data_IF_024094961067
#
_entry.id   IF_024094961067
#
_cell.length_a   1.000
_cell.length_b   1.000
_cell.length_c   1.000
_cell.angle_alpha   90.00
_cell.angle_beta   90.00
_cell.angle_gamma   90.00
#
_symmetry.space_group_name_H-M   'P 1'
#
loop_
_entity.id
_entity.type
_entity.pdbx_description
1 polymer ?
#
# COMPACT_ATOMS: atom_id res chain seq x y z
N UNK A 1 24.83 1.53 -2.18
CA UNK A 1 24.73 0.62 -1.74
C UNK A 1 24.09 -1.06 -3.30
N UNK A 2 24.57 -2.29 -2.94
CA UNK A 2 24.76 -2.95 -3.78
C UNK A 2 23.09 -3.73 -3.06
N UNK A 3 22.94 -4.27 -3.92
CA UNK A 3 21.64 -5.41 -3.51
C UNK A 3 21.74 -6.27 -2.23
N UNK A 4 22.81 -7.20 -1.94
CA UNK A 4 22.83 -7.77 -0.98
C UNK A 4 22.89 -7.08 0.64
N UNK A 5 23.62 -6.17 0.31
CA UNK A 5 23.95 -4.86 1.24
C UNK A 5 22.74 -4.13 1.83
N UNK A 6 21.82 -4.13 0.41
CA UNK A 6 20.57 -3.40 1.31
C UNK A 6 19.80 -4.33 2.15
N UNK A 7 19.89 -5.47 1.31
CA UNK A 7 18.80 -6.73 2.30
C UNK A 7 19.04 -6.84 3.77
N UNK A 8 20.36 -6.81 3.88
CA UNK A 8 20.79 -7.43 5.09
C UNK A 8 20.80 -6.29 5.95
N UNK A 9 21.25 -4.92 5.61
CA UNK A 9 20.66 -3.94 6.57
C UNK A 9 20.20 -3.09 6.43
N UNK A 10 18.90 -2.74 5.80
CA UNK A 10 17.90 -2.26 5.52
C UNK A 10 16.68 -3.16 5.66
N UNK A 11 16.49 -4.25 4.66
CA UNK A 11 15.03 -5.39 4.64
C UNK A 11 14.78 -6.22 5.88
N UNK A 12 15.89 -6.75 5.78
CA UNK A 12 15.74 -7.56 7.29
C UNK A 12 15.31 -6.92 8.52
N UNK A 13 15.75 -5.82 8.88
CA UNK A 13 15.56 -4.87 10.05
C UNK A 13 14.21 -4.34 10.18
N UNK A 14 13.60 -4.51 9.30
CA UNK A 14 12.02 -4.21 9.40
C UNK A 14 11.51 -5.78 9.02
N UNK A 15 11.75 -6.76 9.60
CA UNK A 15 11.21 -7.68 9.34
C UNK A 15 10.84 -7.68 11.01
N UNK A 16 10.09 -8.26 11.52
CA UNK A 16 9.18 -8.76 13.28
C UNK A 16 9.06 -9.98 13.18
N UNK A 17 9.60 -10.77 13.52
CA UNK A 17 8.91 -12.23 13.59
C UNK A 17 8.30 -12.78 12.31
N UNK A 18 8.71 -12.55 11.44
CA UNK A 18 8.28 -12.96 10.04
C UNK A 18 9.70 -12.96 9.27
N UNK A 19 10.05 -13.87 8.14
CA UNK A 19 11.16 -14.03 7.11
C UNK A 19 10.57 -12.79 6.06
N UNK A 20 11.16 -11.63 5.72
CA UNK A 20 11.71 -11.10 4.28
C UNK A 20 12.54 -11.75 3.44
N UNK A 21 11.63 -11.98 2.07
CA UNK A 21 11.94 -12.80 1.13
C UNK A 21 12.89 -12.11 0.08
N UNK A 22 13.92 -12.74 -0.10
CA UNK A 22 15.06 -11.56 -1.03
C UNK A 22 14.65 -11.82 -2.33
N UNK A 23 14.10 -12.54 -2.61
CA UNK A 23 13.86 -12.43 -3.94
C UNK A 23 12.47 -11.56 -4.38
N UNK A 24 11.48 -11.55 -3.20
CA UNK A 24 10.82 -10.42 -3.30
C UNK A 24 11.05 -9.20 -2.50
N UNK A 25 12.75 -8.73 -3.11
CA UNK A 25 13.09 -7.19 -2.49
C UNK A 25 12.75 -6.52 -3.74
N UNK A 26 12.31 -5.48 -3.98
CA UNK A 26 12.54 -4.56 -5.15
C UNK A 26 12.72 -2.83 -4.85
N UNK A 27 13.96 -2.79 -5.13
CA UNK A 27 14.92 -1.94 -4.86
C UNK A 27 14.77 -0.12 -5.78
N UNK A 28 14.29 -0.66 -6.84
CA UNK A 28 14.19 0.49 -7.71
C UNK A 28 13.31 0.50 -8.98
N UNK A 29 12.33 1.20 -9.62
CA UNK A 29 11.59 1.35 -10.30
C UNK A 29 11.56 0.00 -11.69
N UNK A 30 12.76 -0.29 -12.13
CA UNK A 30 13.12 -0.88 -12.71
C UNK A 30 12.75 -2.43 -12.29
N UNK A 31 13.17 -2.81 -11.22
CA UNK A 31 12.95 -4.01 -10.41
C UNK A 31 11.86 -4.44 -10.00
N UNK A 32 11.03 -3.02 -9.55
CA UNK A 32 9.24 -3.23 -9.49
C UNK A 32 8.99 -3.61 -10.60
N UNK A 33 9.56 -2.55 -11.93
CA UNK A 33 8.31 -3.21 -13.06
C UNK A 33 9.02 -4.30 -13.47
N UNK A 34 10.22 -4.93 -13.56
CA UNK A 34 10.41 -6.57 -13.29
C UNK A 34 9.09 -7.89 -12.68
N UNK A 35 9.21 -7.39 -11.60
CA UNK A 35 8.24 -8.12 -10.74
C UNK A 35 6.70 -8.11 -11.36
N UNK A 36 6.61 -6.85 -11.45
CA UNK A 36 4.86 -6.69 -11.90
C UNK A 36 4.75 -7.75 -13.39
N UNK A 37 5.32 -8.24 -14.46
CA UNK A 37 5.70 -8.16 -15.61
C UNK A 37 6.14 -9.96 -15.46
N UNK A 38 7.25 -9.84 -14.71
CA UNK A 38 7.70 -11.44 -15.32
C UNK A 38 7.82 -12.24 -13.68
N UNK A 39 7.73 -11.89 -12.65
CA UNK A 39 7.61 -12.59 -11.28
C UNK A 39 6.20 -12.90 -10.72
N UNK A 40 6.22 -14.57 -10.82
CA UNK A 40 4.79 -15.36 -11.00
C UNK A 40 4.32 -15.68 -9.45
N UNK A 41 4.82 -15.59 -8.39
CA UNK A 41 4.34 -14.92 -7.28
C UNK A 41 3.52 -13.94 -6.81
N UNK A 42 4.31 -12.64 -7.44
CA UNK A 42 3.52 -11.34 -7.40
C UNK A 42 2.39 -11.25 -8.70
N UNK A 43 2.36 -11.45 -9.63
CA UNK A 43 1.33 -11.67 -11.07
C UNK A 43 -0.03 -12.72 -10.23
N UNK A 44 0.46 -13.55 -9.52
CA UNK A 44 -0.36 -14.99 -9.34
C UNK A 44 -0.95 -14.12 -8.13
N UNK A 45 -0.60 -13.05 -7.51
CA UNK A 45 -1.39 -12.64 -6.22
C UNK A 45 -2.44 -11.23 -7.05
N UNK A 46 -1.87 -10.60 -8.06
CA UNK A 46 -2.69 -9.74 -8.68
C UNK A 46 -3.85 -10.12 -9.55
N UNK A 47 -3.21 -11.45 -10.12
CA UNK A 47 -4.57 -12.14 -10.96
C UNK A 47 -5.78 -12.16 -10.09
N UNK A 48 -5.46 -12.93 -8.76
CA UNK A 48 -6.32 -13.41 -7.73
C UNK A 48 -7.44 -12.13 -7.30
N UNK A 49 -6.43 -11.20 -6.84
CA UNK A 49 -7.26 -10.27 -6.08
C UNK A 49 -8.26 -9.31 -7.13
N UNK A 50 -7.73 -9.02 -8.24
CA UNK A 50 -8.19 -8.79 -9.35
C UNK A 50 -9.35 -9.72 -9.69
N UNK A 51 -9.39 -10.57 -9.76
CA UNK A 51 -10.55 -11.63 -10.93
C UNK A 51 -11.10 -12.54 -10.15
N UNK A 52 -10.48 -12.72 -8.68
CA UNK A 52 -11.01 -14.52 -8.22
C UNK A 52 -11.49 -14.02 -6.65
N UNK A 53 -11.06 -12.99 -6.30
CA UNK A 53 -11.30 -12.61 -4.86
C UNK A 53 -12.25 -11.96 -5.01
N UNK A 54 -13.30 -13.03 -3.40
CA UNK A 54 -14.71 -12.24 -3.59
C UNK A 54 -14.27 -11.36 -2.35
N UNK A 55 -14.90 -10.07 -1.71
CA UNK A 55 -14.91 -9.41 -1.15
C UNK A 55 -15.87 -9.65 -0.05
N UNK A 56 -15.71 -9.28 1.35
CA UNK A 56 -17.02 -9.69 2.08
C UNK A 56 -18.12 -8.58 2.25
N UNK A 57 -19.16 -8.63 1.90
CA UNK A 57 -20.12 -7.50 2.15
C UNK A 57 -20.05 -6.54 3.52
N UNK A 58 -19.79 -5.37 3.31
CA UNK A 58 -19.11 -4.33 3.87
C UNK A 58 -19.86 -3.17 4.04
N UNK A 59 -20.08 -2.25 5.17
CA UNK A 59 -20.56 -1.14 4.05
C UNK A 59 -19.50 0.03 3.71
N UNK A 60 -17.94 -0.28 4.35
CA UNK A 60 -16.97 1.15 4.01
C UNK A 60 -16.11 -0.23 3.59
N UNK A 61 -15.64 0.31 2.62
CA UNK A 61 -14.20 -0.36 2.19
C UNK A 61 -13.03 0.51 2.05
N UNK A 62 -12.06 0.69 3.46
CA UNK A 62 -11.32 1.09 3.86
C UNK A 62 -9.70 0.57 3.26
N UNK A 63 -9.12 1.23 2.16
CA UNK A 63 -7.97 1.21 1.46
C UNK A 63 -7.36 2.00 2.43
N UNK A 64 -5.79 1.12 3.06
CA UNK A 64 -4.76 2.07 3.44
C UNK A 64 -3.30 2.03 3.50
N UNK A 65 -2.15 2.58 3.23
CA UNK A 65 -1.35 1.79 2.77
C UNK A 65 -0.07 1.46 3.35
N UNK A 66 0.67 0.52 2.55
CA UNK A 66 1.39 -0.65 3.14
C UNK A 66 2.76 -0.07 4.39
N UNK A 67 2.89 -0.87 5.03
CA UNK A 67 4.10 -0.24 6.13
C UNK A 67 5.59 -0.86 5.47
N UNK A 68 6.56 0.01 6.52
CA UNK A 68 7.57 -0.52 5.77
C UNK A 68 8.57 -1.58 6.77
N UNK A 69 7.32 -1.79 7.99
CA UNK A 69 7.61 -3.22 9.07
C UNK A 69 6.93 -4.31 8.23
N UNK A 70 7.25 -4.99 8.54
CA UNK A 70 6.71 -6.74 8.02
C UNK A 70 6.55 -7.13 9.13
N UNK A 71 5.09 -8.06 9.92
CA UNK A 71 4.09 -7.79 9.06
C UNK A 71 3.45 -6.81 9.31
N UNK A 72 2.42 -6.33 8.38
CA UNK A 72 1.55 -5.02 8.39
C UNK A 72 1.55 -4.58 10.18
N UNK A 73 0.42 -5.58 10.31
CA UNK A 73 -0.10 -5.07 11.80
C UNK A 73 0.86 -5.39 13.23
N UNK A 74 2.22 -5.95 12.87
CA UNK A 74 3.08 -5.11 14.22
C UNK A 74 3.84 -3.52 13.74
N UNK A 75 3.33 -3.30 12.90
CA UNK A 75 3.40 -1.93 12.77
C UNK A 75 3.24 -0.88 13.29
N UNK A 76 4.04 0.18 13.81
CA UNK A 76 3.37 1.39 14.37
C UNK A 76 1.81 1.92 14.19
N UNK A 77 2.17 2.39 12.68
CA UNK A 77 0.58 2.44 11.99
C UNK A 77 -0.36 1.80 11.74
N UNK A 78 -0.06 0.71 12.00
CA UNK A 78 -1.55 -0.49 12.04
C UNK A 78 -1.63 -0.92 13.78
N UNK A 79 -1.04 -0.74 14.39
CA UNK A 79 -1.52 -0.86 16.03
C UNK A 79 -1.94 0.38 16.11
N UNK A 80 -1.89 1.17 15.53
CA UNK A 80 -2.42 2.65 15.87
C UNK A 80 -3.79 2.86 15.15
N UNK A 81 -3.99 2.32 14.04
CA UNK A 81 -5.13 1.47 13.06
C UNK A 81 -5.68 0.83 13.63
N UNK A 82 -5.70 -0.55 13.91
CA UNK A 82 -6.18 -1.01 15.15
C UNK A 82 -7.21 0.03 16.31
N UNK A 83 -5.95 -0.11 17.20
CA UNK A 83 -6.40 0.75 18.37
C UNK A 83 -7.72 1.70 18.33
N UNK A 84 -7.56 2.61 17.01
CA UNK A 84 -8.77 3.07 16.33
C UNK A 84 -9.90 2.84 16.06
N UNK A 85 -9.63 2.00 14.78
CA UNK A 85 -11.04 0.91 14.49
C UNK A 85 -11.57 0.59 15.51
N UNK A 86 -10.54 -0.50 16.74
CA UNK A 86 -11.86 -0.98 17.61
C UNK A 86 -12.60 -0.13 18.55
N UNK A 87 -12.12 1.24 18.33
CA UNK A 87 -13.04 2.08 19.19
C UNK A 87 -14.50 2.18 18.46
N UNK A 88 -15.20 1.45 17.55
CA UNK A 88 -16.07 1.40 17.25
C UNK A 88 -16.81 0.79 17.45
N UNK A 89 -15.90 -1.06 18.30
CA UNK A 89 -17.08 -1.57 18.83
C UNK A 89 -17.52 -2.41 17.79
N UNK A 90 -18.46 -2.68 17.60
CA UNK A 90 -19.56 -3.99 16.96
C UNK A 90 -19.43 -3.33 15.45
N UNK A 91 -19.89 -2.29 15.05
CA UNK A 91 -19.68 -1.39 13.83
C UNK A 91 -18.71 -1.60 13.21
N UNK A 92 -16.76 -1.91 14.00
CA UNK A 92 -15.90 -2.65 13.36
C UNK A 92 -16.22 -3.38 12.27
N UNK A 93 -16.87 -4.33 12.24
CA UNK A 93 -17.69 -5.91 11.61
C UNK A 93 -18.21 -5.07 9.80
N UNK A 94 -18.33 -3.88 10.17
CA UNK A 94 -18.91 -2.78 9.02
C UNK A 94 -17.84 -2.49 7.74
N UNK A 95 -16.57 -2.61 8.23
CA UNK A 95 -15.14 -1.83 7.89
C UNK A 95 -14.44 -3.11 7.29
N UNK A 96 -14.56 -3.20 5.71
CA UNK A 96 -13.49 -4.46 5.72
C UNK A 96 -12.04 -3.50 5.00
N UNK A 97 -11.07 -3.49 5.31
CA UNK A 97 -9.39 -3.45 5.78
C UNK A 97 -9.11 -3.81 4.69
N UNK A 98 -8.29 -2.86 3.49
CA UNK A 98 -7.33 -3.42 2.51
C UNK A 98 -6.27 -2.64 2.22
N UNK A 99 -5.48 -3.50 2.57
CA UNK A 99 -3.60 -2.44 2.11
C UNK A 99 -3.38 -2.50 0.64
N UNK A 100 -3.18 -1.12 0.29
CA UNK A 100 -2.91 -0.89 -1.06
C UNK A 100 -0.64 -1.03 -0.19
N UNK A 101 -0.41 -1.05 -1.50
CA UNK A 101 1.06 -1.93 -1.67
C UNK A 101 1.16 -2.15 -3.19
N UNK A 102 2.71 -2.12 -3.15
CA UNK A 102 3.52 -2.31 -4.30
C UNK A 102 4.37 -3.54 -3.52
N UNK A 103 4.88 -4.74 -4.34
CA UNK A 103 4.08 -5.27 -5.71
C UNK A 103 2.66 -5.33 -5.95
N UNK A 104 2.04 -5.98 -4.72
CA UNK A 104 0.87 -7.02 -4.57
C UNK A 104 -0.27 -6.37 -5.07
N UNK A 105 -0.35 -4.76 -5.13
CA UNK A 105 -1.41 -4.05 -5.38
C UNK A 105 -2.76 -3.71 -4.33
N UNK A 106 -3.33 -4.79 -4.15
CA UNK A 106 -4.12 -4.78 -2.84
C UNK A 106 -3.45 -6.24 -1.98
N UNK A 107 -4.02 -6.18 -0.54
CA UNK A 107 -3.72 -6.71 0.44
C UNK A 107 -5.16 -6.91 0.96
N UNK A 108 -5.76 -7.50 1.57
CA UNK A 108 -7.07 -7.63 2.38
C UNK A 108 -6.63 -8.17 3.79
N UNK A 109 -7.10 -7.32 4.46
CA UNK A 109 -6.71 -8.27 6.31
C UNK A 109 -6.97 -9.10 6.64
N UNK A 110 -7.95 -10.20 6.09
CA UNK A 110 -8.16 -11.71 6.28
C UNK A 110 -6.80 -12.53 6.06
N UNK A 111 -6.42 -12.25 4.67
CA UNK A 111 -4.66 -12.74 4.63
C UNK A 111 -3.76 -12.46 4.88
N UNK A 112 -3.82 -11.54 6.21
CA UNK A 112 -2.34 -10.97 7.13
C UNK A 112 -1.78 -12.01 7.68
N UNK A 113 -0.82 -12.75 7.67
CA UNK A 113 -0.31 -14.17 8.37
C UNK A 113 -1.00 -15.72 7.38
N UNK A 114 -1.45 -15.73 6.45
CA UNK A 114 -2.43 -16.62 6.01
C UNK A 114 -1.67 -17.02 5.18
N UNK A 115 -1.49 -18.56 4.89
CA UNK A 115 -1.45 -19.25 3.60
C UNK A 115 -2.34 -19.80 2.64
N UNK A 116 -2.66 -19.34 1.24
CA UNK A 116 -3.30 -19.14 0.56
C UNK A 116 -2.47 -20.49 -0.61
N UNK A 117 -3.09 -21.27 -1.50
CA UNK A 117 -2.82 -21.19 -2.58
C UNK A 117 -2.43 -20.27 -3.90
N UNK A 118 -2.54 -19.20 -3.78
CA UNK A 118 -2.24 -17.63 -4.53
C UNK A 118 -0.96 -16.93 -3.93
N UNK A 119 -0.77 -16.95 -2.27
CA UNK A 119 0.50 -16.25 -1.96
C UNK A 119 0.41 -16.93 -0.35
N UNK A 120 1.72 -16.78 0.14
CA UNK A 120 2.04 -17.04 1.47
C UNK A 120 2.09 -16.05 2.29
N UNK A 121 0.87 -15.63 2.76
CA UNK A 121 1.54 -14.34 3.88
C UNK A 121 1.92 -14.45 5.18
N UNK A 122 2.32 -16.14 5.87
CA UNK A 122 2.88 -16.48 6.93
C UNK A 122 4.32 -16.27 6.94
N UNK A 123 4.66 -16.78 5.23
CA UNK A 123 6.11 -16.80 5.59
C UNK A 123 6.95 -16.42 4.42
N UNK A 124 6.29 -15.73 3.68
CA UNK A 124 6.87 -15.00 2.72
C UNK A 124 6.56 -13.35 2.15
N UNK A 125 7.21 -12.56 3.52
CA UNK A 125 6.95 -11.22 3.59
C UNK A 125 8.35 -10.28 2.29
N UNK A 126 7.72 -8.92 1.95
CA UNK A 126 8.46 -8.85 0.88
C UNK A 126 8.72 -7.10 1.09
N UNK A 127 9.93 -6.78 0.56
CA UNK A 127 10.13 -5.23 1.01
C UNK A 127 10.49 -4.37 -0.19
N UNK A 128 9.85 -3.68 -1.05
CA UNK A 128 9.52 -3.19 -2.16
C UNK A 128 9.30 -1.59 -2.33
N UNK A 129 10.76 -0.84 -1.77
CA UNK A 129 10.74 0.78 -1.54
C UNK A 129 10.97 1.06 -2.74
N UNK A 130 11.08 0.39 -3.96
CA UNK A 130 11.88 0.74 -5.12
C UNK A 130 10.57 1.78 -6.03
N UNK A 131 10.03 2.08 -5.69
CA UNK A 131 8.60 3.07 -6.25
C UNK A 131 9.20 4.59 -5.71
N UNK A 132 9.75 4.72 -4.24
CA UNK A 132 10.23 5.97 -3.63
C UNK A 132 11.37 6.51 -3.90
N UNK A 133 11.46 7.57 -4.55
CA UNK A 133 12.58 8.34 -5.15
C UNK A 133 13.33 8.99 -4.16
N UNK A 134 13.04 9.21 -2.52
CA UNK A 134 13.54 9.70 -1.93
C UNK A 134 14.47 8.55 -1.46
N UNK A 135 13.58 7.34 -1.64
CA UNK A 135 14.49 5.88 -0.55
C UNK A 135 16.29 5.41 -1.93
N UNK A 136 15.34 5.31 -3.00
CA UNK A 136 16.38 5.48 -4.35
C UNK A 136 17.57 6.36 -4.06
N UNK A 137 17.31 7.87 -3.72
CA UNK A 137 18.45 8.25 -3.56
C UNK A 137 18.88 7.91 -2.41
N UNK A 138 18.91 7.71 -1.11
CA UNK A 138 19.06 7.72 0.02
C UNK A 138 19.90 6.40 0.27
N UNK A 139 19.43 5.09 -0.84
CA UNK A 139 20.55 4.08 -0.94
C UNK A 139 21.11 3.76 -2.13
N UNK A 140 21.59 5.29 -2.70
CA UNK A 140 21.82 5.21 -4.37
C UNK A 140 21.41 4.35 -5.06
N UNK A 141 20.28 3.80 -5.35
CA UNK A 141 19.82 3.22 -6.31
C UNK A 141 19.16 3.83 -7.48
N UNK A 142 19.07 3.22 -8.49
CA UNK A 142 19.17 3.85 -9.84
C UNK A 142 17.18 4.31 -9.97
N UNK A 143 16.76 5.75 -10.64
CA UNK A 143 15.66 6.08 -10.11
C UNK A 143 14.63 6.14 -11.85
N UNK A 144 14.30 5.50 -12.27
CA UNK A 144 13.64 5.59 -13.48
C UNK A 144 11.97 6.01 -13.51
N UNK A 145 12.10 7.67 -13.95
CA UNK A 145 10.27 7.81 -13.98
C UNK A 145 9.34 7.32 -15.08
N UNK A 146 9.92 6.77 -16.17
CA UNK A 146 9.60 5.65 -17.14
C UNK A 146 8.59 4.65 -16.43
N UNK A 147 9.39 3.94 -15.90
CA UNK A 147 9.70 2.84 -15.24
C UNK A 147 8.46 2.41 -14.01
N UNK A 148 8.50 3.78 -12.80
CA UNK A 148 7.48 4.25 -11.99
C UNK A 148 6.02 4.18 -12.61
N UNK A 149 6.26 5.31 -13.78
CA UNK A 149 4.96 5.57 -14.35
C UNK A 149 4.16 4.43 -15.14
N UNK A 150 5.10 2.89 -15.55
CA UNK A 150 4.67 1.98 -15.95
C UNK A 150 4.14 1.06 -14.59
N UNK A 151 4.73 0.83 -13.65
CA UNK A 151 4.36 0.46 -12.62
C UNK A 151 3.13 0.78 -11.92
N UNK A 152 2.94 2.16 -11.85
CA UNK A 152 1.64 2.60 -11.17
C UNK A 152 0.64 2.14 -12.34
N UNK A 153 0.55 2.55 -13.53
CA UNK A 153 -0.42 2.15 -14.52
C UNK A 153 -0.85 0.61 -14.18
N UNK A 154 0.09 -0.74 -14.23
CA UNK A 154 -0.18 -1.58 -14.05
C UNK A 154 -0.75 -2.17 -12.51
N UNK A 155 -0.08 -1.42 -11.71
CA UNK A 155 -1.01 -2.08 -10.10
C UNK A 155 -2.45 -1.18 -10.25
N UNK A 156 -2.23 0.35 -10.59
CA UNK A 156 -4.15 0.96 -10.92
C UNK A 156 -4.68 0.03 -11.84
N UNK A 157 -4.12 -0.30 -12.76
CA UNK A 157 -5.00 -1.51 -13.75
C UNK A 157 -6.10 -2.74 -13.13
N UNK A 158 -4.85 -3.76 -11.96
CA UNK A 158 -5.22 -3.96 -11.41
C UNK A 158 -6.18 -3.79 -10.17
N UNK A 159 -5.72 -2.93 -9.13
CA UNK A 159 -6.79 -2.05 -8.21
C UNK A 159 -8.13 -1.82 -9.00
N UNK A 160 -8.05 -1.12 -9.96
CA UNK A 160 -9.28 -0.95 -11.06
C UNK A 160 -10.38 -2.23 -11.11
N UNK A 161 -9.67 -3.25 -11.43
CA UNK A 161 -10.82 -4.89 -11.90
C UNK A 161 -11.34 -5.23 -10.35
N UNK A 162 -10.48 -4.92 -9.79
CA UNK A 162 -10.88 -5.15 -8.25
C UNK A 162 -12.31 -3.98 -8.03
N UNK A 163 -11.93 -2.83 -7.39
CA UNK A 163 -13.13 -2.03 -7.67
C UNK A 163 -14.36 -2.04 -8.54
N UNK A 164 -14.45 -2.27 -9.97
CA UNK A 164 -15.39 -2.62 -10.75
C UNK A 164 -16.20 -3.89 -10.44
N UNK A 165 -15.36 -4.85 -10.06
CA UNK A 165 -16.41 -5.70 -9.42
C UNK A 165 -16.64 -5.92 -8.03
N UNK A 166 -16.31 -5.46 -7.16
CA UNK A 166 -16.50 -5.18 -6.17
C UNK A 166 -18.07 -4.46 -6.15
N UNK A 167 -17.83 -2.96 -6.81
CA UNK A 167 -19.01 -2.64 -7.01
C UNK A 167 -20.18 -3.32 -7.78
N UNK A 168 -20.02 -4.04 -8.59
CA UNK A 168 -20.78 -4.79 -9.35
C UNK A 168 -21.63 -5.80 -8.73
N UNK A 169 -21.05 -6.39 -7.65
CA UNK A 169 -21.26 -7.29 -6.62
C UNK A 169 -22.37 -6.41 -5.14
N UNK A 170 -22.02 -5.09 -5.38
CA UNK A 170 -22.91 -4.14 -4.40
C UNK A 170 -21.92 -4.73 -2.76
N UNK A 171 -20.46 -5.09 -3.16
CA UNK A 171 -20.19 -5.12 -1.54
C UNK A 171 -19.62 -4.29 -0.83
N UNK A 172 -19.98 -2.90 -1.00
CA UNK A 172 -19.88 -2.24 -0.22
C UNK A 172 -20.79 -0.47 -0.72
N UNK A 173 -20.92 0.50 0.36
CA UNK A 173 -21.87 1.33 -0.44
C UNK A 173 -20.62 2.71 -0.46
N UNK A 174 -19.22 2.32 0.46
CA UNK A 174 -18.44 3.34 0.26
C UNK A 174 -17.51 3.40 0.32
N UNK A 175 -16.48 4.14 -0.66
CA UNK A 175 -14.85 3.49 -0.96
C UNK A 175 -13.82 4.50 -0.22
N UNK A 176 -13.14 4.13 0.48
CA UNK A 176 -12.39 5.68 1.49
C UNK A 176 -10.98 5.02 1.49
N UNK A 177 -10.44 5.98 0.66
CA UNK A 177 -8.46 5.40 0.28
C UNK A 177 -8.11 6.31 1.49
N UNK A 178 -8.00 6.12 3.26
CA UNK A 178 -6.74 7.11 3.56
C UNK A 178 -5.26 6.76 3.43
N UNK A 179 -4.83 7.59 2.48
CA UNK A 179 -3.33 7.38 2.11
C UNK A 179 -2.81 8.68 2.14
N UNK A 180 -1.18 9.13 2.33
CA UNK A 180 -1.06 10.43 2.18
C UNK A 180 -1.48 10.93 0.76
N UNK A 181 -2.46 12.04 1.10
CA UNK A 181 -3.29 12.77 0.15
C UNK A 181 -2.16 14.60 -0.44
N UNK A 182 -2.12 15.12 1.06
CA UNK A 182 -1.46 15.98 0.80
C UNK A 182 0.37 15.97 1.38
N UNK A 183 1.54 16.48 1.12
CA UNK A 183 2.55 16.66 1.41
C UNK A 183 2.42 18.01 2.80
N UNK A 184 3.41 17.99 3.59
CA UNK A 184 3.26 19.49 4.43
C UNK A 184 3.23 20.93 4.43
N UNK A 185 3.26 21.22 3.04
CA UNK A 185 3.11 22.06 2.17
C UNK A 185 1.44 21.94 1.66
N UNK A 186 0.83 20.98 1.70
CA UNK A 186 -0.43 21.03 1.00
C UNK A 186 -0.27 21.07 -0.13
N UNK A 187 0.76 20.74 -0.82
CA UNK A 187 0.98 20.27 -2.28
C UNK A 187 0.27 18.28 -2.52
N UNK A 188 0.04 18.31 -3.40
CA UNK A 188 -0.10 16.70 -4.25
C UNK A 188 1.65 16.86 -4.86
N UNK A 189 2.19 15.26 -4.87
CA UNK A 189 3.23 15.11 -4.86
C UNK A 189 3.34 13.89 -5.35
N UNK A 190 4.27 13.58 -6.94
CA UNK A 190 4.26 12.58 -7.60
C UNK A 190 4.86 11.54 -6.81
N UNK A 191 5.55 11.65 -5.71
CA UNK A 191 6.02 10.75 -4.86
C UNK A 191 4.86 10.04 -3.56
N UNK A 192 3.75 10.48 -3.48
CA UNK A 192 2.45 10.22 -2.99
C UNK A 192 2.07 8.50 -3.93
N UNK A 193 2.94 7.69 -3.95
CA UNK A 193 2.66 6.27 -5.07
C UNK A 193 1.19 5.69 -4.46
N UNK A 194 1.24 5.27 -3.28
CA UNK A 194 -0.43 5.00 -3.22
C UNK A 194 -1.52 5.78 -3.40
N UNK A 195 -1.52 7.11 -3.24
CA UNK A 195 -2.70 8.19 -3.48
C UNK A 195 -2.81 8.02 -5.60
N UNK A 196 -1.65 8.00 -5.67
CA UNK A 196 -1.53 8.24 -7.52
C UNK A 196 -2.15 6.82 -7.90
N UNK A 197 -2.05 5.46 -7.39
CA UNK A 197 -2.47 3.99 -7.62
C UNK A 197 -4.18 4.22 -7.28
N UNK A 198 -4.72 4.60 -6.49
CA UNK A 198 -5.73 4.71 -5.94
C UNK A 198 -6.69 5.47 -6.80
N UNK A 199 -5.99 7.07 -7.19
CA UNK A 199 -6.97 7.77 -8.00
C UNK A 199 -6.69 7.31 -9.33
N UNK A 200 -5.20 7.02 -9.59
CA UNK A 200 -5.97 6.16 -11.46
C UNK A 200 -6.70 5.14 -10.99
N UNK A 201 -6.75 4.08 -10.09
CA UNK A 201 -7.29 2.88 -10.73
C UNK A 201 -9.15 3.34 -10.33
N UNK A 202 -9.44 4.32 -9.53
CA UNK A 202 -10.53 5.03 -9.56
C UNK A 202 -10.99 5.87 -10.57
N UNK A 203 -10.12 6.06 -10.93
CA UNK A 203 -10.20 6.20 -12.80
C UNK A 203 -10.82 5.85 -13.68
N UNK A 204 -10.10 4.94 -13.75
CA UNK A 204 -10.54 3.56 -14.58
C UNK A 204 -11.41 3.42 -14.32
N UNK A 205 -11.85 2.29 -13.21
CA UNK A 205 -13.37 1.93 -12.71
C UNK A 205 -14.37 2.64 -12.83
N UNK A 206 -14.34 4.24 -12.88
CA UNK A 206 -15.27 4.89 -12.59
C UNK A 206 -16.41 4.86 -11.30
N UNK A 207 -15.33 4.93 -10.28
CA UNK A 207 -15.89 4.46 -8.74
C UNK A 207 -15.51 5.55 -8.12
N UNK A 208 -16.02 6.23 -7.42
CA UNK A 208 -16.15 7.29 -6.27
C UNK A 208 -15.04 6.51 -5.15
N UNK A 209 -13.92 7.27 -4.72
CA UNK A 209 -13.22 7.03 -3.78
C UNK A 209 -12.92 8.04 -2.76
N UNK A 210 -13.41 8.16 -1.37
CA UNK A 210 -12.83 9.15 -0.61
C UNK A 210 -11.32 9.33 -0.20
N UNK A 211 -10.52 10.04 -0.72
CA UNK A 211 -9.05 10.41 -0.47
C UNK A 211 -8.89 10.86 0.61
N UNK A 212 -8.89 10.03 2.03
CA UNK A 212 -8.59 11.05 2.80
C UNK A 212 -7.19 11.10 3.46
N UNK A 213 -6.45 12.00 4.58
CA UNK A 213 -7.23 13.24 4.88
C UNK A 213 -7.27 13.74 4.03
N UNK A 214 -8.57 14.80 3.93
CA UNK A 214 -8.84 16.24 3.28
C UNK A 214 -7.30 16.90 3.87
N UNK A 215 -7.84 18.17 3.03
CA UNK A 215 -6.38 19.04 2.65
C UNK A 215 -6.73 19.78 4.06
N UNK A 216 -7.38 20.26 4.51
CA UNK A 216 -8.02 21.33 6.10
C UNK A 216 -7.72 20.04 7.14
N UNK A 217 -7.51 18.64 6.96
CA UNK A 217 -7.08 18.21 8.59
C UNK A 217 -6.07 17.93 7.97
N UNK A 218 -5.13 17.96 7.32
CA UNK A 218 -3.83 17.81 6.99
C UNK A 218 -3.20 19.39 7.33
N UNK A 219 -3.89 20.24 7.01
CA UNK A 219 -3.27 21.93 7.39
C UNK A 219 -3.34 21.94 8.90
N UNK A 220 -4.61 21.19 9.23
CA UNK A 220 -4.69 21.44 11.17
C UNK A 220 -3.84 20.59 11.67
N UNK A 221 -3.56 19.00 11.20
CA UNK A 221 -2.11 18.57 12.00
C UNK A 221 -1.00 19.25 11.67
N UNK A 222 -0.59 19.63 10.58
CA UNK A 222 0.64 20.28 10.82
C UNK A 222 0.82 21.89 11.38
N UNK A 223 -0.39 22.38 11.74
CA UNK A 223 -0.69 23.86 12.29
C UNK A 223 -0.10 23.44 13.96
N UNK A 224 -0.63 22.63 13.91
CA UNK A 224 -0.58 21.62 15.63
C UNK A 224 1.02 20.52 16.15
N UNK A 225 1.26 20.30 15.16
CA UNK A 225 1.85 18.89 15.19
C UNK A 225 3.09 19.40 14.65
N UNK A 226 3.42 20.51 13.59
CA UNK A 226 4.57 20.84 13.19
C UNK A 226 4.82 19.87 12.10
N UNK A 227 5.32 20.38 10.62
CA UNK A 227 5.92 19.85 9.46
C UNK A 227 5.95 18.29 9.70
N UNK A 228 7.27 18.40 10.61
CA UNK A 228 7.94 16.95 10.38
C UNK A 228 6.97 15.88 11.07
N UNK A 229 6.27 16.64 11.56
CA UNK A 229 5.12 15.47 12.39
C UNK A 229 4.54 14.67 11.51
N UNK A 230 4.06 15.73 10.20
CA UNK A 230 3.17 15.26 9.20
C UNK A 230 3.88 14.42 7.80
N UNK A 231 5.20 14.68 7.78
CA UNK A 231 6.40 14.06 6.94
C UNK A 231 7.11 12.85 7.40
N UNK A 232 7.11 12.66 8.64
CA UNK A 232 7.56 11.38 9.13
C UNK A 232 6.80 10.66 9.91
N UNK A 233 5.44 11.05 10.51
CA UNK A 233 4.41 10.60 11.02
C UNK A 233 3.13 9.99 10.32
N UNK A 234 2.99 11.39 9.19
CA UNK A 234 1.83 10.96 8.80
C UNK A 234 1.26 9.39 7.95
N UNK A 235 0.78 9.42 6.84
CA UNK A 235 0.00 8.15 6.48
C UNK A 235 1.51 6.93 5.50
N UNK A 236 2.15 6.54 6.47
CA UNK A 236 2.95 4.93 6.12
C UNK A 236 4.40 6.00 5.40
N UNK A 237 4.86 6.48 5.57
CA UNK A 237 6.18 6.28 5.06
C UNK A 237 7.16 7.31 5.68
N UNK A 238 8.27 6.52 6.85
CA UNK A 238 8.94 7.55 7.60
C UNK A 238 10.28 7.81 6.32
N UNK A 239 10.88 8.91 6.44
CA UNK A 239 12.08 9.34 6.24
C UNK A 239 13.32 8.30 6.38
#
# INVERSE_FOLDING_TARGET
MDRHEIYYRVSLKRAKGVAISYELCFYNPFEVYLALTRDGKVRKWLEFIASYYIPPRAKVLLIYPCSTVKPYYVSRSYKTLFKTLSKLGEKRREIHLVTVSEPFGLVPEEFYGVRTPWFDWSESWYDCPGLFKWWCRKYGQPYSREFLEKSIQILAGYVAKFLTRAVALGSYSKVVAFVRTFSSKLEVREDHTHRRMVELAASMAKVEVDLLPPKEVVAEIVSKRGRLAWDLYGVSHPI
#
